data_IF_989578708355
#
_entry.id   IF_989578708355
#
_cell.length_a   1.000
_cell.length_b   1.000
_cell.length_c   1.000
_cell.angle_alpha   90.00
_cell.angle_beta   90.00
_cell.angle_gamma   90.00
#
_symmetry.space_group_name_H-M   'P 1'
#
loop_
_entity.id
_entity.type
_entity.pdbx_description
1 polymer ?
#
# COMPACT_ATOMS: atom_id res chain seq x y z
N UNK A 1 -2.24 -19.32 -25.35
CA UNK A 1 -0.96 -18.41 -25.34
C UNK A 1 -1.17 -17.23 -24.12
N UNK A 2 -2.59 -16.13 -24.45
CA UNK A 2 -2.60 -14.94 -24.15
C UNK A 2 -2.62 -15.32 -22.64
N UNK A 3 -3.76 -16.20 -21.91
CA UNK A 3 -3.96 -16.28 -20.45
C UNK A 3 -2.69 -16.76 -20.14
N UNK A 4 -1.84 -17.47 -20.36
CA UNK A 4 -0.61 -18.10 -19.92
C UNK A 4 0.32 -17.00 -19.61
N UNK A 5 0.72 -16.34 -20.68
CA UNK A 5 1.86 -14.84 -20.90
C UNK A 5 0.90 -14.17 -19.60
N UNK A 6 0.37 -13.55 -20.12
CA UNK A 6 -0.58 -12.49 -18.69
C UNK A 6 -0.28 -13.14 -16.92
N UNK A 7 -0.49 -14.10 -17.06
CA UNK A 7 -0.49 -15.22 -15.47
C UNK A 7 1.13 -14.76 -14.97
N UNK A 8 2.12 -15.85 -16.19
CA UNK A 8 3.34 -15.46 -16.37
C UNK A 8 4.42 -14.14 -15.69
N UNK A 9 3.62 -13.38 -16.46
CA UNK A 9 4.47 -11.67 -16.56
C UNK A 9 4.07 -10.99 -15.15
N UNK A 10 2.31 -11.73 -14.88
CA UNK A 10 1.87 -10.92 -13.62
C UNK A 10 2.85 -11.73 -12.41
N UNK A 11 2.99 -13.02 -12.15
CA UNK A 11 3.59 -13.58 -11.01
C UNK A 11 4.80 -13.07 -10.99
N UNK A 12 5.55 -12.86 -12.17
CA UNK A 12 7.13 -12.39 -12.36
C UNK A 12 7.09 -11.38 -11.90
N UNK A 13 6.17 -10.38 -11.90
CA UNK A 13 5.94 -8.79 -11.66
C UNK A 13 5.53 -8.78 -10.04
N UNK A 14 4.71 -9.90 -9.44
CA UNK A 14 4.67 -9.72 -8.01
C UNK A 14 6.28 -10.40 -7.33
N UNK A 15 6.77 -11.40 -7.76
CA UNK A 15 8.03 -11.58 -7.23
C UNK A 15 8.94 -10.23 -7.26
N UNK A 16 9.25 -9.75 -8.42
CA UNK A 16 9.94 -8.17 -8.42
C UNK A 16 9.52 -7.47 -7.16
N UNK A 17 8.23 -7.19 -7.43
CA UNK A 17 7.79 -6.45 -6.49
C UNK A 17 7.84 -6.69 -4.70
N UNK A 18 7.74 -7.66 -4.26
CA UNK A 18 7.73 -8.38 -2.94
C UNK A 18 9.18 -7.81 -3.05
N UNK A 19 10.46 -7.97 -3.60
CA UNK A 19 11.34 -7.68 -3.12
C UNK A 19 12.11 -6.09 -2.89
N UNK A 20 10.93 -5.41 -3.76
CA UNK A 20 11.10 -3.86 -4.06
C UNK A 20 10.45 -3.78 -2.32
N UNK A 21 9.16 -4.32 -1.93
CA UNK A 21 8.78 -4.18 -0.74
C UNK A 21 9.77 -4.28 0.47
N UNK A 22 10.47 -5.88 0.58
CA UNK A 22 11.59 -6.44 1.33
C UNK A 22 12.86 -5.25 1.14
N UNK A 23 13.11 -4.53 0.45
CA UNK A 23 14.25 -3.52 0.09
C UNK A 23 14.65 -2.53 1.69
N UNK A 24 13.45 -2.22 1.96
CA UNK A 24 14.09 -1.47 3.25
C UNK A 24 13.71 -2.02 4.77
N UNK A 25 14.05 -3.52 4.86
CA UNK A 25 14.27 -4.34 5.48
C UNK A 25 15.62 -3.83 6.44
N UNK A 26 16.80 -3.99 5.46
CA UNK A 26 18.19 -3.49 6.35
C UNK A 26 17.98 -2.27 7.29
N UNK A 27 17.21 -1.17 6.27
CA UNK A 27 17.14 0.25 6.94
C UNK A 27 16.57 -0.14 8.51
N UNK A 28 15.12 -0.89 8.35
CA UNK A 28 14.37 -0.94 9.67
C UNK A 28 15.09 -1.98 10.82
N UNK A 29 15.69 -3.16 10.33
CA UNK A 29 16.74 -3.50 10.69
C UNK A 29 17.52 -2.77 11.86
N UNK A 30 18.34 -1.66 11.14
CA UNK A 30 19.50 -0.84 11.80
C UNK A 30 18.00 0.29 12.68
N UNK A 31 17.11 0.69 13.11
CA UNK A 31 16.27 0.92 13.80
C UNK A 31 16.00 0.53 14.81
N UNK A 32 15.25 -0.57 14.46
CA UNK A 32 15.59 -1.53 15.91
C UNK A 32 16.69 -1.77 16.85
N UNK A 33 18.14 -1.77 15.99
CA UNK A 33 19.49 -1.87 17.05
C UNK A 33 19.69 -0.71 17.44
N UNK A 34 19.71 0.14 16.77
CA UNK A 34 20.16 1.58 17.58
C UNK A 34 18.68 2.24 18.55
N UNK A 35 17.66 1.52 18.76
CA UNK A 35 15.97 2.33 19.48
C UNK A 35 16.00 3.35 19.09
N UNK A 36 16.46 3.70 17.56
CA UNK A 36 16.09 5.12 17.59
C UNK A 36 15.71 5.34 15.87
N UNK A 37 14.87 5.96 15.41
CA UNK A 37 14.90 6.39 14.13
C UNK A 37 15.98 7.05 12.77
N UNK A 38 16.81 7.36 14.13
CA UNK A 38 17.94 8.44 13.57
C UNK A 38 17.46 9.77 12.35
N UNK A 39 17.70 9.66 11.52
CA UNK A 39 17.00 10.55 10.21
C UNK A 39 15.96 10.22 9.23
N UNK A 40 15.69 8.87 9.11
CA UNK A 40 14.98 8.31 8.61
C UNK A 40 13.42 9.06 8.66
N UNK A 41 13.29 8.90 7.57
CA UNK A 41 11.86 9.42 7.81
C UNK A 41 10.49 8.50 7.56
N UNK A 42 10.36 8.11 7.53
CA UNK A 42 8.52 7.08 8.25
C UNK A 42 7.84 7.59 7.05
N UNK A 43 7.76 8.48 6.46
CA UNK A 43 6.45 9.33 5.30
C UNK A 43 6.52 8.26 4.13
N UNK A 44 7.62 7.97 3.92
CA UNK A 44 7.67 6.77 2.72
C UNK A 44 6.30 5.97 2.68
N UNK A 45 6.78 5.50 4.07
CA UNK A 45 5.81 4.08 4.45
C UNK A 45 4.38 4.12 4.90
N UNK A 46 3.86 5.12 4.97
CA UNK A 46 2.36 5.49 5.80
C UNK A 46 2.21 5.39 3.55
N UNK A 47 2.76 6.32 3.10
CA UNK A 47 1.74 6.70 1.72
C UNK A 47 2.29 5.50 0.67
N UNK A 48 3.11 4.65 0.92
CA UNK A 48 3.32 3.77 0.06
C UNK A 48 2.24 2.59 0.57
N UNK A 49 1.46 2.34 1.88
CA UNK A 49 0.84 1.81 2.37
C UNK A 49 -0.82 2.29 1.78
N UNK A 50 -0.79 3.43 1.86
CA UNK A 50 -2.17 3.79 1.19
C UNK A 50 -2.32 3.35 0.23
N UNK A 51 -1.17 3.63 -1.06
CA UNK A 51 -1.01 3.05 -2.82
C UNK A 51 -1.84 1.77 -2.49
N UNK A 52 -0.84 0.97 -1.88
CA UNK A 52 -1.16 -0.56 -1.48
C UNK A 52 -2.61 -1.24 -1.07
N UNK A 53 -3.39 -0.26 0.14
CA UNK A 53 -4.52 -0.33 0.25
C UNK A 53 -5.68 -0.69 -0.88
N UNK A 54 -5.37 0.96 -1.29
CA UNK A 54 -6.19 1.19 -2.89
C UNK A 54 -5.94 0.57 -3.52
N UNK A 55 -4.68 -0.13 -4.03
CA UNK A 55 -4.48 -0.98 -5.22
C UNK A 55 -5.08 -2.32 -4.92
N UNK A 56 -4.90 -3.28 -3.69
CA UNK A 56 -5.29 -4.22 -3.58
C UNK A 56 -6.94 -4.33 -3.60
N UNK A 57 -7.93 -3.14 -2.79
CA UNK A 57 -9.17 -2.60 -3.11
C UNK A 57 -9.81 -2.83 -4.52
N UNK A 58 -8.95 -2.23 -5.31
CA UNK A 58 -9.13 -2.23 -6.45
C UNK A 58 -9.36 -3.30 -7.22
N UNK A 59 -7.63 -4.23 -7.02
CA UNK A 59 -7.80 -5.75 -7.66
C UNK A 59 -8.53 -6.70 -7.19
N UNK A 60 -9.60 -6.29 -6.21
CA UNK A 60 -11.02 -7.38 -5.58
C UNK A 60 -11.72 -7.96 -6.61
N UNK A 61 -11.97 -9.09 -6.85
CA UNK A 61 -12.90 -9.50 -7.73
C UNK A 61 -14.09 -8.69 -8.24
N UNK A 62 -15.03 -8.15 -6.86
CA UNK A 62 -15.91 -7.59 -7.25
C UNK A 62 -15.99 -6.14 -7.28
N UNK A 63 -14.62 -6.01 -7.32
CA UNK A 63 -14.88 -4.42 -8.11
C UNK A 63 -13.70 -4.11 -9.25
N UNK A 64 -12.78 -5.38 -9.49
CA UNK A 64 -12.34 -5.38 -10.90
C UNK A 64 -11.71 -7.16 -11.01
N UNK A 65 -12.60 -7.40 -11.94
CA UNK A 65 -12.38 -8.87 -12.45
C UNK A 65 -11.28 -9.25 -13.25
N UNK A 66 -10.62 -10.53 -12.86
CA UNK A 66 -9.46 -10.89 -13.15
C UNK A 66 -8.18 -9.96 -12.72
N UNK A 67 -8.16 -9.15 -11.85
CA UNK A 67 -6.94 -8.74 -11.27
C UNK A 67 -6.09 -9.13 -10.06
N UNK A 68 -6.89 -10.34 -9.57
CA UNK A 68 -6.48 -10.99 -8.44
C UNK A 68 -4.91 -10.86 -8.21
N UNK A 69 -4.18 -10.89 -9.17
CA UNK A 69 -2.99 -11.00 -8.78
C UNK A 69 -2.76 -9.33 -8.03
N UNK A 70 -3.25 -8.05 -8.94
CA UNK A 70 -2.67 -7.11 -8.01
C UNK A 70 -2.97 -6.82 -6.59
N UNK A 71 -4.01 -8.07 -6.18
CA UNK A 71 -4.68 -7.73 -4.66
C UNK A 71 -3.29 -8.67 -3.91
N UNK A 72 -2.90 -9.85 -4.43
CA UNK A 72 -2.40 -10.60 -3.53
C UNK A 72 -0.97 -9.74 -3.27
N UNK A 73 -0.54 -8.94 -4.66
CA UNK A 73 0.94 -7.81 -4.03
C UNK A 73 1.10 -7.08 -3.36
N UNK A 74 -0.39 -6.24 -3.53
CA UNK A 74 -0.58 -4.96 -3.23
C UNK A 74 -0.88 -5.51 -1.67
N UNK A 75 -2.09 -6.41 -0.75
CA UNK A 75 -1.95 -6.86 -0.16
C UNK A 75 -0.93 -7.31 0.97
N UNK A 76 0.25 -8.00 0.15
CA UNK A 76 1.38 -8.56 0.75
C UNK A 76 2.14 -7.06 0.87
N UNK A 77 2.12 -6.62 0.25
CA UNK A 77 3.04 -4.76 0.11
C UNK A 77 2.42 -3.95 1.51
N UNK A 78 0.77 -3.81 1.99
CA UNK A 78 -0.30 -3.21 2.94
C UNK A 78 0.67 -3.71 4.14
N UNK A 79 0.82 -5.40 4.49
CA UNK A 79 1.34 -5.59 5.58
C UNK A 79 2.78 -5.42 6.02
N UNK A 80 3.35 -5.75 4.79
CA UNK A 80 4.84 -5.14 5.11
C UNK A 80 5.05 -3.38 5.06
N UNK A 81 4.08 -2.76 4.88
CA UNK A 81 4.55 -1.32 5.04
C UNK A 81 3.52 -0.76 6.42
N UNK A 82 2.43 -2.24 6.57
CA UNK A 82 1.51 -1.48 7.77
C UNK A 82 3.07 -2.33 9.35
N UNK A 83 4.14 -3.14 8.99
CA UNK A 83 4.74 -3.53 10.15
C UNK A 83 6.05 -2.57 10.21
N UNK A 84 6.79 -1.96 9.08
CA UNK A 84 7.37 -0.93 8.99
C UNK A 84 6.67 0.79 9.39
N UNK A 85 5.64 0.56 9.55
CA UNK A 85 5.32 2.16 10.21
C UNK A 85 4.84 1.94 11.55
N UNK A 86 4.81 0.34 12.25
CA UNK A 86 4.23 0.11 13.59
C UNK A 86 6.13 0.11 14.20
N UNK A 87 6.91 -0.20 13.59
CA UNK A 87 8.39 -0.43 13.75
C UNK A 87 9.09 1.22 14.30
N UNK A 88 8.57 1.69 12.87
CA UNK A 88 8.56 3.59 12.90
C UNK A 88 8.05 4.12 14.28
N UNK A 89 6.48 3.84 14.53
CA UNK A 89 5.98 4.49 15.46
C UNK A 89 6.37 4.06 17.06
N UNK A 90 7.21 2.86 16.99
CA UNK A 90 7.73 2.63 18.41
C UNK A 90 8.89 3.10 18.47
N UNK A 91 9.76 3.55 17.70
CA UNK A 91 11.35 4.10 17.75
C UNK A 91 11.40 5.24 17.82
N UNK A 92 10.20 6.08 16.78
CA UNK A 92 10.34 7.60 16.57
C UNK A 92 10.31 8.01 17.99
N UNK A 93 11.10 9.20 17.46
CA UNK A 93 10.83 10.39 19.05
C UNK A 93 9.51 11.49 19.02
N UNK A 94 9.24 12.01 19.93
CA UNK A 94 7.84 11.93 20.40
C UNK A 94 7.12 12.82 19.10
N UNK A 95 8.00 13.84 18.06
CA UNK A 95 7.71 14.97 17.24
C UNK A 95 7.64 14.34 16.16
N UNK A 96 8.29 13.48 15.72
CA UNK A 96 7.99 12.19 14.79
C UNK A 96 6.88 11.27 14.84
N UNK A 97 6.46 11.05 16.22
CA UNK A 97 5.81 10.03 15.93
C UNK A 97 4.24 10.55 15.85
N UNK A 98 4.57 11.54 16.66
CA UNK A 98 2.96 12.39 16.55
C UNK A 98 2.70 12.77 14.99
N UNK A 99 3.84 12.82 13.86
CA UNK A 99 3.41 13.50 12.74
C UNK A 99 3.21 11.93 11.98
N UNK A 100 3.57 10.96 12.15
CA UNK A 100 3.36 9.69 12.07
C UNK A 100 2.36 8.47 11.89
N UNK A 101 1.40 9.40 13.58
CA UNK A 101 0.44 8.80 13.53
C UNK A 101 -1.01 9.82 12.76
N UNK A 102 -0.42 11.40 12.62
CA UNK A 102 -1.25 12.00 11.74
C UNK A 102 -1.46 11.49 10.61
N UNK A 103 -0.47 11.27 10.01
CA UNK A 103 -0.31 10.59 8.14
C UNK A 103 -0.68 9.24 8.65
N UNK A 104 -0.88 8.26 9.25
CA UNK A 104 -1.35 7.28 9.46
C UNK A 104 -2.92 7.51 9.92
N UNK A 105 -3.50 8.22 10.22
CA UNK A 105 -5.02 8.40 10.90
C UNK A 105 -5.67 8.99 9.29
N UNK A 106 -4.80 10.03 8.66
CA UNK A 106 -5.24 10.33 6.83
C UNK A 106 -5.36 9.52 6.39
N UNK A 107 -4.29 8.22 6.36
CA UNK A 107 -4.10 7.46 5.42
C UNK A 107 -5.39 6.24 5.37
N UNK A 108 -5.89 6.03 6.76
CA UNK A 108 -6.92 4.75 6.93
C UNK A 108 -8.16 5.96 7.12
N UNK A 109 -8.03 6.99 6.99
CA UNK A 109 -9.53 7.93 6.64
C UNK A 109 -9.65 7.94 5.31
N UNK A 110 -8.61 8.73 4.34
CA UNK A 110 -9.27 8.39 2.93
C UNK A 110 -9.19 7.10 2.31
N UNK A 111 -8.44 5.67 2.81
CA UNK A 111 -9.00 4.28 2.51
C UNK A 111 -10.42 3.98 3.21
N UNK A 112 -10.22 4.59 4.03
CA UNK A 112 -11.59 4.00 4.37
C UNK A 112 -13.09 4.88 3.96
N UNK A 113 -12.99 5.98 3.47
CA UNK A 113 -13.53 6.48 2.36
C UNK A 113 -13.93 6.08 1.23
N UNK A 114 -12.65 5.80 0.97
CA UNK A 114 -12.62 5.22 -0.68
C UNK A 114 -13.64 3.86 -0.53
N UNK A 115 -13.71 2.96 0.01
CA UNK A 115 -14.41 1.62 0.69
C UNK A 115 -15.38 2.03 0.80
N UNK A 116 -15.89 2.95 1.61
CA UNK A 116 -17.46 2.85 2.06
C UNK A 116 -18.33 3.60 0.77
N UNK A 117 -17.72 4.81 0.28
CA UNK A 117 -18.57 5.04 -1.26
C UNK A 117 -18.21 3.98 -2.11
N UNK A 118 -17.10 3.18 -2.21
CA UNK A 118 -17.13 2.36 -3.59
C UNK A 118 -18.37 0.86 -3.21
N UNK A 119 -18.71 0.10 -1.28
CA UNK A 119 -19.84 -0.26 -1.32
C UNK A 119 -21.35 0.16 -0.90
N UNK A 120 -21.10 1.48 -0.57
CA UNK A 120 -22.91 2.15 -0.38
C UNK A 120 -23.34 2.79 -1.53
N UNK A 121 -22.70 3.21 -2.44
CA UNK A 121 -23.01 4.34 -3.37
C UNK A 121 -22.78 3.94 -4.79
N UNK A 122 -21.47 2.74 -5.29
CA UNK A 122 -21.01 3.26 -6.73
C UNK A 122 -21.47 1.43 -6.93
N UNK A 123 -21.86 0.85 -8.02
CA UNK A 123 -22.10 -0.37 -8.48
C UNK A 123 -21.68 -0.62 -10.01
N UNK A 124 -21.31 -2.14 -10.20
CA UNK A 124 -20.68 -2.24 -11.38
C UNK A 124 -19.31 -1.40 -11.98
N UNK A 125 -19.64 -0.86 -12.88
CA UNK A 125 -18.45 -0.48 -13.84
C UNK A 125 -18.08 1.00 -13.25
N UNK A 126 -19.23 1.89 -12.60
CA UNK A 126 -19.03 2.90 -12.11
C UNK A 126 -18.18 3.04 -10.80
N UNK A 127 -18.56 1.36 -9.71
CA UNK A 127 -17.64 1.51 -8.97
C UNK A 127 -15.86 0.87 -9.21
N UNK A 128 -16.04 0.15 -10.37
CA UNK A 128 -14.29 -0.31 -10.78
C UNK A 128 -13.38 1.12 -11.63
N UNK A 129 -14.23 1.84 -11.88
CA UNK A 129 -13.70 3.29 -12.24
C UNK A 129 -13.25 4.11 -11.46
N UNK A 130 -14.00 4.15 -10.33
CA UNK A 130 -13.50 4.97 -9.12
C UNK A 130 -12.81 4.20 -8.17
N UNK A 131 -12.85 3.19 -7.76
CA UNK A 131 -11.66 2.84 -7.31
C UNK A 131 -10.60 2.51 -7.84
N UNK A 132 -10.48 2.53 -9.21
CA UNK A 132 -9.31 2.63 -10.16
C UNK A 132 -8.23 3.44 -10.21
N UNK A 133 -9.51 5.12 -10.53
CA UNK A 133 -8.59 6.18 -10.53
C UNK A 133 -8.45 6.48 -9.42
N UNK A 134 -9.14 6.21 -7.61
CA UNK A 134 -8.08 6.32 -6.83
C UNK A 134 -6.92 5.50 -6.68
N UNK A 135 -6.93 4.79 -7.13
CA UNK A 135 -5.41 4.04 -7.00
C UNK A 135 -4.31 4.65 -8.00
N UNK A 136 -4.80 4.47 -9.12
CA UNK A 136 -4.08 5.25 -10.26
C UNK A 136 -3.25 6.58 -9.94
N UNK A 137 -4.62 7.43 -9.04
CA UNK A 137 -3.95 9.07 -8.98
C UNK A 137 -2.53 8.87 -7.89
N UNK A 138 -3.05 8.02 -6.97
CA UNK A 138 -1.88 7.59 -5.83
C UNK A 138 -0.74 6.86 -5.91
N UNK A 139 -0.79 6.09 -6.50
CA UNK A 139 0.21 5.29 -7.23
C UNK A 139 1.18 7.19 -7.65
N UNK A 140 0.71 7.95 -9.33
CA UNK A 140 1.28 8.45 -10.02
C UNK A 140 1.89 9.86 -9.06
N UNK A 141 1.41 10.23 -8.00
CA UNK A 141 1.68 10.86 -7.21
C UNK A 141 2.85 10.54 -6.08
N UNK A 142 2.87 9.49 -6.05
CA UNK A 142 4.33 8.43 -5.09
C UNK A 142 5.65 8.49 -6.21
N UNK A 143 5.32 8.34 -6.89
CA UNK A 143 6.29 8.57 -8.53
C UNK A 143 6.19 7.40 -8.79
N UNK A 144 5.66 5.81 -8.86
CA UNK A 144 5.47 4.79 -9.20
C UNK A 144 4.53 4.80 -10.67
#
# INVERSE_FOLDING_TARGET
MEHIARFFFGVSGNVIALFLFLSPVVTFWRIIKRKSTEDFSGVPYNMTLLNCLLSAWYGLPFVSPNNILVTTINGAGSVIEAIYVVIFLIFAERKAKIRMLGLLSVVTTIFATVVLVSLLALHGRARTVFCGLAATVFSICIGW
#
